data_IF_473269297153
#
_entry.id   IF_473269297153
#
_cell.length_a   1.000
_cell.length_b   1.000
_cell.length_c   1.000
_cell.angle_alpha   90.00
_cell.angle_beta   90.00
_cell.angle_gamma   90.00
#
_symmetry.space_group_name_H-M   'P 1'
#
loop_
_entity.id
_entity.type
_entity.pdbx_description
1 polymer ?
#
# COMPACT_ATOMS: atom_id res chain seq x y z
N UNK A 1 21.02 -19.76 29.15
CA UNK A 1 20.86 -19.81 27.66
C UNK A 1 20.10 -18.88 27.25
N UNK A 2 20.09 -17.48 27.04
CA UNK A 2 19.16 -16.37 25.95
C UNK A 2 19.65 -16.57 24.78
N UNK A 3 18.49 -17.25 24.41
CA UNK A 3 18.14 -17.34 22.90
C UNK A 3 18.44 -16.37 21.93
N UNK A 4 19.10 -15.83 21.09
CA UNK A 4 19.09 -14.86 20.20
C UNK A 4 18.21 -14.00 19.95
N UNK A 5 17.55 -13.22 20.18
CA UNK A 5 16.47 -11.68 19.53
C UNK A 5 15.94 -12.24 18.32
N UNK A 6 17.24 -12.50 17.53
CA UNK A 6 16.79 -12.74 15.76
C UNK A 6 15.56 -14.03 15.73
N UNK A 7 16.19 -14.85 16.47
CA UNK A 7 15.38 -16.75 15.97
C UNK A 7 13.76 -16.60 16.79
N UNK A 8 13.88 -15.61 18.00
CA UNK A 8 12.15 -15.10 18.53
C UNK A 8 11.82 -14.29 17.87
N UNK A 9 12.35 -13.37 17.16
CA UNK A 9 11.43 -12.40 16.11
C UNK A 9 10.86 -13.66 14.79
N UNK A 10 11.85 -14.75 14.57
CA UNK A 10 11.45 -15.03 13.49
C UNK A 10 10.69 -16.00 13.32
N UNK A 11 10.03 -16.36 14.97
CA UNK A 11 9.13 -17.83 15.16
C UNK A 11 7.98 -16.87 15.51
N UNK A 12 8.28 -15.79 15.92
CA UNK A 12 6.53 -14.96 15.83
C UNK A 12 6.15 -14.48 14.46
N UNK A 13 6.97 -14.49 13.59
CA UNK A 13 6.76 -13.92 12.45
C UNK A 13 6.47 -15.49 11.92
N UNK A 14 6.87 -16.43 11.37
CA UNK A 14 6.39 -17.61 10.95
C UNK A 14 5.04 -17.92 11.90
N UNK A 15 4.88 -18.06 13.18
CA UNK A 15 3.80 -18.25 13.64
C UNK A 15 2.29 -16.99 13.62
N UNK A 16 2.90 -16.22 13.27
CA UNK A 16 2.10 -14.93 12.34
C UNK A 16 1.35 -15.13 10.77
N UNK A 17 1.93 -15.80 9.75
CA UNK A 17 1.83 -16.01 8.80
C UNK A 17 0.77 -17.05 9.34
N UNK A 18 1.53 -18.54 9.51
CA UNK A 18 0.35 -19.22 9.24
C UNK A 18 -0.71 -19.02 9.60
N UNK A 19 -1.00 -18.38 11.44
CA UNK A 19 -2.04 -17.96 12.02
C UNK A 19 -3.26 -16.97 10.67
N UNK A 20 -2.72 -16.30 9.87
CA UNK A 20 -3.29 -14.85 9.14
C UNK A 20 -3.51 -16.36 7.64
N UNK A 21 -3.13 -17.00 7.30
CA UNK A 21 -3.48 -18.19 6.44
C UNK A 21 -4.62 -18.94 6.77
N UNK A 22 -4.60 -19.21 7.82
CA UNK A 22 -5.60 -20.23 8.39
C UNK A 22 -6.89 -18.98 8.87
N UNK A 23 -6.95 -18.55 8.98
CA UNK A 23 -8.18 -17.48 8.95
C UNK A 23 -8.49 -17.15 7.58
N UNK A 24 -7.37 -16.60 6.77
CA UNK A 24 -8.23 -16.19 5.66
C UNK A 24 -8.82 -17.48 4.83
N UNK A 25 -8.06 -18.48 4.85
CA UNK A 25 -8.82 -19.91 4.37
C UNK A 25 -10.36 -19.97 5.38
N UNK A 26 -9.85 -19.90 6.43
CA UNK A 26 -11.39 -20.08 7.26
C UNK A 26 -12.34 -18.95 7.05
N UNK A 27 -11.84 -17.95 6.44
CA UNK A 27 -12.88 -16.71 5.83
C UNK A 27 -13.56 -16.58 4.81
N UNK A 28 -13.23 -17.68 3.60
CA UNK A 28 -13.16 -18.14 2.11
C UNK A 28 -12.84 -16.71 1.50
N UNK A 29 -11.76 -16.35 1.46
CA UNK A 29 -11.65 -15.29 1.24
C UNK A 29 -10.87 -15.68 -0.15
N UNK A 30 -11.48 -14.84 -1.38
CA UNK A 30 -10.70 -15.56 -2.79
C UNK A 30 -9.36 -15.37 -3.11
N UNK A 31 -8.75 -14.30 -2.19
CA UNK A 31 -6.87 -14.36 -2.30
C UNK A 31 -6.37 -14.37 -1.00
N UNK A 32 -6.52 -15.28 0.14
CA UNK A 32 -5.54 -15.29 1.02
C UNK A 32 -4.05 -14.96 0.85
N UNK A 33 -3.11 -14.86 -0.59
CA UNK A 33 -1.72 -14.42 -0.11
C UNK A 33 -1.72 -12.54 0.13
N UNK A 34 -3.06 -11.57 -0.09
CA UNK A 34 -3.26 -10.56 0.31
C UNK A 34 -2.43 -10.69 2.04
N UNK A 35 -3.25 -11.00 2.67
CA UNK A 35 -3.64 -11.53 4.19
C UNK A 35 -1.70 -11.87 4.11
N UNK A 36 -1.25 -12.67 3.73
CA UNK A 36 0.32 -12.81 4.30
C UNK A 36 1.72 -11.91 3.85
N UNK A 37 1.16 -11.03 2.86
CA UNK A 37 1.68 -9.97 2.51
C UNK A 37 1.74 -8.88 3.72
N UNK A 38 0.57 -8.91 4.17
CA UNK A 38 0.65 -7.78 4.95
C UNK A 38 1.43 -8.03 6.30
N UNK A 39 1.35 -9.36 6.77
CA UNK A 39 2.50 -10.07 7.71
C UNK A 39 4.05 -10.16 7.53
N UNK A 40 3.86 -10.16 6.10
CA UNK A 40 5.37 -10.17 5.46
C UNK A 40 5.90 -8.64 6.06
N UNK A 41 5.20 -7.43 5.55
CA UNK A 41 5.33 -5.97 5.45
C UNK A 41 5.41 -5.76 6.82
N UNK A 42 4.61 -5.86 7.81
CA UNK A 42 4.65 -5.75 8.91
C UNK A 42 5.83 -6.09 9.72
N UNK A 43 6.53 -7.28 9.79
CA UNK A 43 7.61 -8.11 9.91
C UNK A 43 8.82 -7.87 9.29
N UNK A 44 8.70 -6.83 8.27
CA UNK A 44 10.18 -6.27 7.66
C UNK A 44 10.50 -4.89 8.01
N UNK A 45 9.53 -4.46 8.62
CA UNK A 45 9.10 -2.69 9.03
C UNK A 45 9.49 -3.17 10.28
N UNK A 46 10.42 -2.05 10.94
CA UNK A 46 10.58 -1.19 11.77
C UNK A 46 9.51 -0.35 11.84
N UNK A 47 8.79 -0.89 13.47
CA UNK A 47 7.19 -0.40 13.61
C UNK A 47 7.08 1.32 13.12
N UNK A 48 7.69 1.82 13.59
CA UNK A 48 7.94 3.36 13.28
C UNK A 48 8.05 3.91 12.03
N UNK A 49 8.70 3.34 11.00
CA UNK A 49 8.74 3.83 9.77
C UNK A 49 7.87 3.13 8.45
N UNK A 50 7.52 1.77 9.05
CA UNK A 50 6.44 1.71 7.76
C UNK A 50 5.25 1.88 8.32
N UNK A 51 4.86 2.30 9.55
CA UNK A 51 3.56 2.38 9.43
C UNK A 51 3.08 4.46 9.19
N UNK A 52 4.24 5.45 8.43
CA UNK A 52 4.64 6.85 8.11
C UNK A 52 4.17 6.22 7.06
N UNK A 53 5.49 5.26 6.44
CA UNK A 53 5.33 4.74 4.95
C UNK A 53 3.74 4.49 4.39
N UNK A 54 3.07 3.51 5.12
CA UNK A 54 1.57 3.17 5.22
C UNK A 54 0.58 4.08 4.78
N UNK A 55 0.57 5.04 6.09
CA UNK A 55 0.10 6.16 6.37
C UNK A 55 0.11 6.82 4.91
N UNK A 56 1.76 7.57 4.33
CA UNK A 56 1.61 8.46 2.83
C UNK A 56 1.17 7.50 1.93
N UNK A 57 1.19 6.25 1.97
CA UNK A 57 0.65 5.52 0.80
C UNK A 57 -0.77 5.87 0.94
N UNK A 58 -1.73 5.30 1.93
CA UNK A 58 -3.42 5.53 2.07
C UNK A 58 -3.36 7.04 1.49
N UNK A 59 -2.67 8.46 2.05
CA UNK A 59 -2.98 9.59 1.98
C UNK A 59 -2.78 9.69 0.21
N UNK A 60 -1.75 9.24 -0.38
CA UNK A 60 -1.64 9.34 -2.04
C UNK A 60 -3.04 8.89 -2.62
N UNK A 61 -3.48 7.65 -1.98
CA UNK A 61 -4.57 6.62 -2.50
C UNK A 61 -5.89 7.67 -2.69
N UNK A 62 -6.13 8.09 -1.51
CA UNK A 62 -7.93 8.72 -0.71
C UNK A 62 -7.26 10.93 -1.91
N UNK A 63 -5.84 10.96 -1.96
CA UNK A 63 -5.80 12.21 -2.91
C UNK A 63 -6.11 11.46 -4.59
N UNK A 64 -5.61 10.73 -4.65
CA UNK A 64 -5.65 10.14 -6.35
C UNK A 64 -7.38 10.08 -6.70
N UNK A 65 -7.97 8.84 -5.26
CA UNK A 65 -9.53 9.00 -5.94
C UNK A 65 -10.44 10.07 -6.09
N UNK A 66 -10.07 10.85 -4.91
CA UNK A 66 -10.83 12.29 -5.16
C UNK A 66 -10.54 13.00 -6.36
N UNK A 67 -8.74 12.98 -6.91
CA UNK A 67 -9.14 13.60 -8.02
C UNK A 67 -9.48 12.79 -9.46
N UNK A 68 -9.52 12.18 -9.47
CA UNK A 68 -9.83 11.04 -10.02
C UNK A 68 -11.29 11.08 -10.35
N UNK A 69 -12.57 11.15 -9.63
CA UNK A 69 -13.94 11.55 -9.12
C UNK A 69 -14.05 12.49 -9.83
N UNK A 70 -13.29 13.69 -9.31
CA UNK A 70 -13.72 15.08 -9.53
C UNK A 70 -13.74 15.75 -11.10
N UNK A 71 -12.39 14.70 -11.45
CA UNK A 71 -11.78 14.45 -13.56
C UNK A 71 -13.06 13.74 -14.24
N UNK A 72 -13.55 12.59 -13.57
CA UNK A 72 -14.20 12.11 -14.32
C UNK A 72 -16.19 13.15 -14.18
N UNK A 73 -16.26 13.85 -12.91
CA UNK A 73 -17.32 14.34 -12.79
C UNK A 73 -17.80 15.77 -13.90
N UNK A 74 -16.60 16.42 -13.95
CA UNK A 74 -16.34 17.69 -14.79
C UNK A 74 -16.36 17.50 -15.83
N UNK A 75 -15.17 16.38 -16.73
CA UNK A 75 -15.15 16.01 -17.88
C UNK A 75 -15.67 14.70 -18.93
N UNK A 76 -16.32 13.79 -17.88
CA UNK A 76 -17.21 12.89 -18.36
C UNK A 76 -17.53 12.79 -19.79
N UNK A 77 -18.04 14.04 -20.34
CA UNK A 77 -19.06 14.29 -21.61
C UNK A 77 -17.64 15.10 -22.55
N UNK A 78 -16.60 15.31 -22.30
CA UNK A 78 -15.62 15.57 -23.39
C UNK A 78 -13.87 14.87 -23.22
N UNK A 79 -14.16 14.01 -24.54
CA UNK A 79 -13.19 12.66 -24.50
C UNK A 79 -11.37 13.77 -24.33
N UNK A 80 -10.85 14.63 -24.84
CA UNK A 80 -10.35 15.33 -25.53
C UNK A 80 -9.11 15.80 -23.94
N UNK A 81 -10.59 16.68 -23.22
CA UNK A 81 -10.37 17.27 -22.37
C UNK A 81 -10.11 16.42 -20.57
N UNK A 82 -10.74 15.46 -21.22
CA UNK A 82 -10.67 14.37 -19.80
C UNK A 82 -9.12 13.67 -20.04
N UNK A 83 -8.56 13.71 -21.54
CA UNK A 83 -7.52 12.63 -21.34
C UNK A 83 -6.19 13.57 -21.02
N UNK A 84 -6.03 15.04 -21.44
CA UNK A 84 -5.44 15.99 -21.33
C UNK A 84 -5.01 16.46 -19.99
N UNK A 85 -6.22 16.11 -19.27
CA UNK A 85 -6.21 16.71 -17.32
C UNK A 85 -5.98 15.40 -17.03
N UNK A 86 -6.23 13.94 -17.04
CA UNK A 86 -5.41 12.84 -16.83
C UNK A 86 -4.14 12.95 -16.68
N UNK A 87 -3.47 12.73 -18.22
CA UNK A 87 -2.22 12.95 -18.16
C UNK A 87 -1.67 13.87 -17.82
N UNK A 88 -2.08 15.42 -17.47
CA UNK A 88 -1.22 16.07 -16.45
C UNK A 88 -1.00 15.45 -15.15
N UNK A 89 -2.23 14.97 -14.43
CA UNK A 89 -2.31 14.85 -13.18
C UNK A 89 -1.27 13.28 -13.27
N UNK A 90 -1.64 12.39 -13.87
CA UNK A 90 -0.15 11.60 -13.76
C UNK A 90 1.23 12.37 -13.85
N UNK A 91 1.33 12.80 -15.11
CA UNK A 91 2.57 14.02 -15.21
C UNK A 91 2.97 14.12 -13.79
N UNK A 92 2.28 14.95 -13.51
CA UNK A 92 2.78 15.67 -11.87
C UNK A 92 3.14 14.35 -10.91
N UNK A 93 2.12 13.55 -10.93
CA UNK A 93 2.12 12.69 -10.04
C UNK A 93 3.66 11.80 -10.04
N UNK A 94 3.83 11.66 -11.27
CA UNK A 94 5.33 10.93 -11.51
C UNK A 94 6.35 11.78 -11.19
N UNK A 95 6.41 13.14 -11.47
CA UNK A 95 7.42 14.30 -10.94
C UNK A 95 7.46 14.18 -9.58
N UNK A 96 6.80 14.10 -9.20
CA UNK A 96 6.43 14.35 -7.57
C UNK A 96 7.45 13.05 -7.16
N UNK A 97 6.72 12.04 -7.52
CA UNK A 97 7.49 10.77 -7.26
C UNK A 97 9.33 10.68 -7.62
N UNK A 98 9.47 11.14 -8.98
CA UNK A 98 10.81 11.41 -9.05
C UNK A 98 11.52 12.25 -8.40
N UNK A 99 11.18 13.24 -8.14
CA UNK A 99 11.98 14.80 -7.19
C UNK A 99 12.14 14.45 -6.16
N UNK A 100 11.56 12.97 -5.50
CA UNK A 100 11.74 12.19 -4.05
C UNK A 100 13.07 12.07 -3.84
N UNK A 101 13.75 11.76 -4.62
CA UNK A 101 15.13 11.35 -4.95
C UNK A 101 16.68 12.19 -4.16
N UNK A 102 16.21 12.89 -3.68
CA UNK A 102 16.99 14.41 -3.23
C UNK A 102 16.66 14.74 -1.59
N UNK A 103 16.19 13.93 -0.37
CA UNK A 103 15.49 14.29 0.69
C UNK A 103 16.08 12.67 1.42
#
# INVERSE_FOLDING_TARGET
>A
MTLSHDIKESIKTALAMTIVYGVGLHMGWDRPYWAGFAVAFISLATVGQSFNKGALRMMGTVMGVLAALTLVALFAQQRWLFILFTSLWVGLCTYMMAGSRHQ
#
